data_IF_734617227732
#
_entry.id   IF_734617227732
#
_cell.length_a   1.000
_cell.length_b   1.000
_cell.length_c   1.000
_cell.angle_alpha   90.00
_cell.angle_beta   90.00
_cell.angle_gamma   90.00
#
_symmetry.space_group_name_H-M   'P 1'
#
loop_
_entity.id
_entity.type
_entity.pdbx_description
1 polymer ?
#
# COMPACT_ATOMS: atom_id res chain seq x y z
N UNK A 1 -21.89 49.36 32.77
CA UNK A 1 -22.47 48.61 31.77
C UNK A 1 -21.14 49.44 30.73
N UNK A 2 -20.70 48.34 29.99
CA UNK A 2 -20.66 46.99 29.38
C UNK A 2 -20.59 46.96 28.18
N UNK A 3 -20.08 45.55 27.49
CA UNK A 3 -19.23 44.64 27.76
C UNK A 3 -18.33 44.02 26.86
N UNK A 4 -17.05 43.57 27.41
CA UNK A 4 -15.91 43.32 26.32
C UNK A 4 -16.18 41.79 26.05
N UNK A 5 -16.17 41.65 24.82
CA UNK A 5 -16.44 40.62 23.62
C UNK A 5 -14.96 39.93 23.41
N UNK A 6 -14.45 39.40 24.10
CA UNK A 6 -13.13 37.97 23.16
C UNK A 6 -13.81 37.65 22.26
N UNK A 7 -13.34 37.08 21.04
CA UNK A 7 -14.01 35.66 20.15
C UNK A 7 -12.49 35.10 19.99
N UNK A 8 -12.91 34.41 20.66
CA UNK A 8 -11.98 32.78 21.00
C UNK A 8 -11.22 32.58 19.25
N UNK A 9 -10.01 32.31 19.63
CA UNK A 9 -9.86 31.45 18.24
C UNK A 9 -9.74 29.66 18.34
N UNK A 10 -10.68 28.92 17.71
CA UNK A 10 -11.38 27.55 17.46
C UNK A 10 -9.27 27.04 17.21
N UNK A 11 -8.92 26.83 17.71
CA UNK A 11 -7.95 25.63 17.39
C UNK A 11 -8.60 24.60 17.22
N UNK A 12 -8.89 23.88 15.88
CA UNK A 12 -9.52 22.83 15.68
C UNK A 12 -8.26 21.84 15.37
N UNK A 13 -7.76 21.21 16.91
CA UNK A 13 -7.03 20.02 16.53
C UNK A 13 -7.56 18.78 15.92
N UNK A 14 -7.29 18.54 14.85
CA UNK A 14 -7.35 17.52 13.87
C UNK A 14 -6.76 15.86 14.69
N UNK A 15 -8.08 15.34 15.50
CA UNK A 15 -7.91 13.48 16.25
C UNK A 15 -7.56 12.59 15.10
N UNK A 16 -6.75 12.58 14.69
CA UNK A 16 -6.61 11.26 13.57
C UNK A 16 -7.06 10.15 13.98
N UNK A 17 -8.26 10.10 13.68
CA UNK A 17 -9.70 8.70 13.50
C UNK A 17 -9.33 8.61 12.39
N UNK A 18 -8.65 7.01 12.09
CA UNK A 18 -8.86 5.82 11.32
C UNK A 18 -10.00 5.67 11.20
N UNK A 19 -10.94 6.62 10.22
CA UNK A 19 -12.15 6.44 10.25
C UNK A 19 -11.71 5.92 8.99
N UNK A 20 -12.70 4.69 8.78
CA UNK A 20 -12.55 3.92 7.06
C UNK A 20 -12.89 5.00 5.96
N UNK A 21 -11.88 5.27 4.83
CA UNK A 21 -12.13 6.28 3.78
C UNK A 21 -13.18 6.01 3.09
N UNK A 22 -14.42 5.56 3.28
CA UNK A 22 -15.60 5.72 2.80
C UNK A 22 -15.72 6.85 2.31
N UNK A 23 -16.17 7.24 0.79
CA UNK A 23 -16.10 8.45 0.20
C UNK A 23 -17.44 8.44 -0.71
N UNK A 24 -18.66 9.92 -0.55
CA UNK A 24 -18.96 9.67 -2.15
C UNK A 24 -18.00 10.12 -3.28
N UNK A 25 -18.10 9.42 -4.08
CA UNK A 25 -17.12 9.33 -5.37
C UNK A 25 -17.48 10.49 -6.16
N UNK A 26 -18.92 10.63 -6.31
CA UNK A 26 -18.74 11.95 -7.04
C UNK A 26 -18.28 13.41 -6.73
N UNK A 27 -18.03 13.31 -5.26
CA UNK A 27 -17.51 14.67 -5.06
C UNK A 27 -16.27 14.63 -5.44
N UNK A 28 -15.23 13.57 -5.85
CA UNK A 28 -14.09 13.66 -6.43
C UNK A 28 -13.92 13.21 -7.75
N UNK A 29 -14.86 13.43 -8.76
CA UNK A 29 -14.75 13.20 -9.77
C UNK A 29 -15.01 14.80 -10.57
N UNK A 30 -13.52 15.69 -10.50
CA UNK A 30 -13.64 17.16 -11.14
C UNK A 30 -12.01 17.25 -12.10
N UNK A 31 -12.03 17.25 -13.19
CA UNK A 31 -11.08 17.71 -13.64
C UNK A 31 -9.88 18.21 -13.48
N UNK A 32 -9.64 18.81 -12.63
CA UNK A 32 -8.36 19.40 -11.72
C UNK A 32 -8.20 18.69 -10.19
N UNK A 33 -8.97 17.84 -10.20
CA UNK A 33 -8.30 17.38 -8.78
C UNK A 33 -9.26 16.07 -8.47
N UNK A 34 -8.64 14.67 -7.81
CA UNK A 34 -9.10 13.68 -7.58
C UNK A 34 -8.94 13.39 -6.32
N UNK A 35 -9.51 12.42 -6.02
CA UNK A 35 -9.06 11.46 -4.47
C UNK A 35 -7.51 11.93 -3.84
N UNK A 36 -7.17 12.24 -2.64
CA UNK A 36 -5.61 12.00 -2.63
C UNK A 36 -4.79 11.11 -2.50
N UNK A 37 -3.79 10.98 -3.09
CA UNK A 37 -3.27 9.88 -3.37
C UNK A 37 -2.48 8.93 -2.43
N UNK A 38 -2.79 9.39 -1.05
CA UNK A 38 -2.80 8.78 0.04
C UNK A 38 -4.13 7.78 0.25
N UNK A 39 -5.33 8.20 -0.41
CA UNK A 39 -6.34 7.27 -0.06
C UNK A 39 -6.13 5.64 -0.86
N UNK A 40 -5.18 5.65 -2.15
CA UNK A 40 -4.93 4.33 -2.17
C UNK A 40 -3.02 4.27 -2.30
N UNK A 41 -2.54 4.92 -1.78
CA UNK A 41 -1.17 4.81 -1.72
C UNK A 41 -0.62 3.49 -0.84
N UNK A 42 0.53 2.65 -1.41
CA UNK A 42 0.74 1.70 -0.33
C UNK A 42 0.91 1.97 1.01
N UNK A 43 1.20 1.00 1.77
CA UNK A 43 1.93 1.68 3.22
C UNK A 43 3.31 1.11 2.89
N UNK A 44 4.10 2.13 3.89
CA UNK A 44 4.84 2.58 4.10
C UNK A 44 6.20 1.32 4.01
N UNK A 45 5.33 0.17 4.80
CA UNK A 45 6.39 -1.00 5.38
C UNK A 45 6.52 -1.65 3.87
N UNK A 46 6.27 -1.20 2.67
CA UNK A 46 5.66 -1.95 0.96
C UNK A 46 7.07 -2.33 0.56
N UNK A 47 7.89 -3.27 0.24
CA UNK A 47 9.62 -2.91 0.00
C UNK A 47 9.30 -2.47 -1.30
N UNK A 48 8.79 -1.70 -1.81
CA UNK A 48 8.75 -1.09 -3.18
C UNK A 48 10.21 -1.39 -4.06
N UNK A 49 11.07 -0.93 -3.79
CA UNK A 49 12.46 -0.93 -4.50
C UNK A 49 12.70 -2.56 -4.87
N UNK A 50 12.46 -3.41 -3.88
CA UNK A 50 12.92 -4.42 -4.04
C UNK A 50 11.77 -5.37 -4.84
N UNK A 51 10.44 -4.61 -4.98
CA UNK A 51 9.50 -5.19 -5.89
C UNK A 51 9.73 -4.83 -7.11
N UNK A 52 10.03 -3.40 -7.36
CA UNK A 52 10.60 -3.15 -8.91
C UNK A 52 11.18 -3.79 -9.14
N UNK A 53 12.18 -4.39 -8.43
CA UNK A 53 13.82 -4.80 -8.73
C UNK A 53 13.61 -6.26 -9.26
N UNK A 54 12.49 -7.03 -8.70
CA UNK A 54 12.23 -8.32 -8.80
C UNK A 54 11.11 -8.43 -10.36
N UNK A 55 10.14 -7.55 -10.49
CA UNK A 55 9.38 -7.09 -11.57
C UNK A 55 10.89 -7.00 -12.85
N UNK A 56 11.52 -6.17 -12.88
CA UNK A 56 12.45 -6.21 -13.83
C UNK A 56 13.15 -7.29 -14.16
N UNK A 57 12.84 -8.37 -13.42
CA UNK A 57 13.43 -9.81 -13.54
C UNK A 57 12.84 -11.05 -13.68
N UNK A 58 11.48 -10.42 -14.14
CA UNK A 58 9.92 -11.46 -14.86
C UNK A 58 10.47 -12.16 -15.98
N UNK A 59 10.58 -12.53 -16.73
CA UNK A 59 10.86 -13.42 -17.77
C UNK A 59 9.90 -14.47 -18.33
N UNK A 60 9.20 -14.81 -17.59
CA UNK A 60 8.02 -16.28 -18.29
C UNK A 60 6.68 -15.22 -18.65
N UNK A 61 6.95 -15.21 -19.80
CA UNK A 61 6.02 -14.42 -20.66
C UNK A 61 4.59 -15.24 -20.28
N UNK A 62 3.17 -14.35 -20.61
CA UNK A 62 1.96 -15.17 -20.00
C UNK A 62 1.57 -15.51 -22.00
N UNK A 63 0.31 -16.23 -22.10
CA UNK A 63 0.16 -16.59 -23.51
C UNK A 63 -0.79 -14.88 -23.72
N UNK A 64 -0.36 -15.07 -25.18
CA UNK A 64 -1.06 -13.66 -25.79
C UNK A 64 -0.94 -12.51 -25.16
N UNK A 65 0.36 -12.26 -24.45
CA UNK A 65 0.86 -10.93 -23.57
C UNK A 65 2.17 -9.99 -23.82
N UNK A 66 1.93 -9.99 -25.71
CA UNK A 66 3.37 -8.47 -26.14
C UNK A 66 2.68 -7.85 -26.86
N UNK A 67 2.55 -6.50 -26.55
CA UNK A 67 2.09 -5.47 -27.16
C UNK A 67 2.89 -4.50 -26.94
N UNK A 68 2.55 -3.28 -28.22
CA UNK A 68 3.54 -1.99 -28.08
C UNK A 68 2.74 -1.08 -26.70
N UNK A 69 3.74 -0.21 -26.95
CA UNK A 69 3.14 1.17 -25.63
C UNK A 69 2.22 1.62 -26.29
N UNK A 70 2.10 1.95 -27.68
CA UNK A 70 1.41 3.08 -28.63
C UNK A 70 1.09 2.30 -30.09
N UNK A 71 0.71 3.09 -30.73
CA UNK A 71 0.29 2.64 -32.05
C UNK A 71 1.09 3.33 -32.99
N UNK A 72 2.09 3.84 -32.73
CA UNK A 72 3.42 4.56 -33.23
C UNK A 72 4.00 3.43 -34.08
N UNK A 73 4.89 4.02 -35.48
CA UNK A 73 5.75 3.21 -35.99
C UNK A 73 7.11 2.91 -35.20
N UNK A 74 7.08 1.62 -35.05
CA UNK A 74 8.35 1.47 -34.25
C UNK A 74 8.45 1.35 -32.53
N UNK A 75 7.20 1.52 -32.12
CA UNK A 75 6.99 1.67 -30.57
C UNK A 75 7.34 0.62 -30.03
N UNK A 76 8.28 0.95 -28.91
CA UNK A 76 8.58 -0.38 -27.73
C UNK A 76 7.33 -1.38 -27.54
N UNK A 77 8.05 -2.79 -27.33
CA UNK A 77 6.83 -3.72 -26.85
C UNK A 77 7.30 -4.02 -25.69
N UNK A 78 5.82 -4.13 -24.78
CA UNK A 78 6.45 -4.53 -23.85
C UNK A 78 5.23 -6.33 -23.71
N UNK A 79 6.18 -7.01 -22.41
CA UNK A 79 5.57 -8.32 -22.35
C UNK A 79 4.91 -8.46 -20.98
N UNK A 80 4.14 -8.64 -20.60
CA UNK A 80 3.14 -9.38 -19.42
C UNK A 80 3.68 -10.66 -18.68
N UNK A 81 4.01 -10.75 -17.63
CA UNK A 81 4.83 -12.01 -16.92
C UNK A 81 4.19 -13.14 -15.81
N UNK A 82 4.39 -14.09 -15.99
CA UNK A 82 3.44 -15.01 -15.82
C UNK A 82 3.91 -15.45 -14.34
N UNK A 83 5.80 -15.20 -14.47
CA UNK A 83 6.44 -15.14 -13.15
C UNK A 83 5.96 -15.71 -12.03
N UNK A 84 4.79 -15.07 -11.62
CA UNK A 84 4.09 -15.05 -10.18
C UNK A 84 2.44 -15.27 -10.50
N UNK A 85 2.06 -15.98 -11.44
CA UNK A 85 0.70 -16.44 -11.25
C UNK A 85 0.18 -17.79 -11.07
N UNK A 86 0.98 -18.17 -10.66
CA UNK A 86 0.58 -19.47 -10.04
C UNK A 86 1.30 -19.65 -7.97
N UNK A 87 1.08 -18.28 -7.46
CA UNK A 87 1.23 -18.02 -6.15
C UNK A 87 -0.51 -18.60 -5.66
N UNK A 88 -0.50 -19.18 -4.41
CA UNK A 88 -1.26 -19.80 -3.37
C UNK A 88 -2.29 -18.10 -2.98
N UNK A 89 -1.53 -17.53 -2.92
CA UNK A 89 -2.08 -16.02 -2.40
C UNK A 89 -0.89 -14.64 -2.92
N UNK A 90 -1.51 -13.53 -3.45
CA UNK A 90 -0.63 -12.99 -3.66
C UNK A 90 -0.44 -13.33 -5.66
N UNK A 91 -0.92 -14.05 -6.12
CA UNK A 91 -0.60 -14.61 -7.55
C UNK A 91 -0.98 -13.29 -7.94
N UNK A 92 -0.21 -12.86 -9.60
CA UNK A 92 -0.14 -12.03 -9.84
C UNK A 92 0.47 -11.67 -11.40
N UNK A 93 0.28 -11.13 -12.69
CA UNK A 93 1.02 -10.67 -13.72
C UNK A 93 1.79 -9.40 -13.56
N UNK A 94 2.63 -9.68 -13.97
CA UNK A 94 3.43 -8.05 -13.64
C UNK A 94 4.51 -7.86 -15.14
N UNK A 95 4.35 -6.37 -15.56
CA UNK A 95 5.09 -5.99 -16.85
C UNK A 95 5.32 -4.51 -16.30
N UNK A 96 6.34 -3.73 -17.48
CA UNK A 96 6.62 -2.22 -16.95
C UNK A 96 6.43 -1.97 -18.43
N UNK A 97 5.77 -0.69 -18.03
CA UNK A 97 5.27 -0.02 -19.40
C UNK A 97 5.36 1.31 -19.30
N UNK A 98 5.37 2.34 -20.23
CA UNK A 98 4.80 3.99 -19.88
C UNK A 98 3.61 3.96 -19.23
N UNK A 99 3.23 5.08 -19.77
CA UNK A 99 1.49 5.52 -18.65
C UNK A 99 1.66 6.34 -19.30
N UNK A 100 0.03 5.91 -20.43
CA UNK A 100 -0.57 6.78 -21.26
C UNK A 100 -1.64 7.39 -20.35
N UNK A 101 -2.64 7.90 -20.60
CA UNK A 101 -3.93 8.59 -19.79
C UNK A 101 -5.39 8.04 -20.63
N UNK A 102 -6.11 6.90 -20.24
CA UNK A 102 -6.99 6.68 -20.29
C UNK A 102 -8.26 7.66 -19.67
N UNK A 103 -9.35 7.93 -20.31
CA UNK A 103 -10.39 8.59 -19.61
C UNK A 103 -11.36 8.11 -20.05
N UNK A 104 -11.97 6.80 -20.20
CA UNK A 104 -13.22 6.11 -20.28
C UNK A 104 -14.30 5.92 -19.70
N UNK A 105 -15.48 6.24 -19.95
CA UNK A 105 -15.86 5.87 -19.05
C UNK A 105 -16.77 7.54 -18.46
N UNK A 106 -16.93 8.14 -17.70
CA UNK A 106 -18.01 9.30 -17.08
C UNK A 106 -16.98 10.31 -17.83
N UNK A 107 -15.61 10.13 -17.64
CA UNK A 107 -14.90 11.48 -17.95
C UNK A 107 -14.27 11.48 -19.67
N UNK A 108 -14.45 10.47 -20.37
CA UNK A 108 -14.10 10.54 -21.55
C UNK A 108 -14.28 11.62 -22.55
N UNK A 109 -14.58 12.75 -22.22
CA UNK A 109 -13.93 13.84 -22.97
C UNK A 109 -13.05 15.00 -21.98
N UNK A 110 -12.32 14.20 -21.38
CA UNK A 110 -11.34 14.86 -20.44
C UNK A 110 -10.58 15.86 -21.56
N UNK A 111 -9.68 16.51 -21.02
CA UNK A 111 -8.67 17.83 -21.84
C UNK A 111 -7.73 16.61 -22.34
N UNK A 112 -7.84 17.08 -23.96
CA UNK A 112 -7.51 16.20 -24.82
C UNK A 112 -7.66 15.13 -25.47
N UNK A 113 -8.47 14.20 -24.94
CA UNK A 113 -8.97 13.15 -25.32
C UNK A 113 -10.03 12.95 -26.49
N UNK A 114 -9.35 12.49 -27.91
CA UNK A 114 -9.68 12.68 -29.42
C UNK A 114 -10.90 11.23 -29.56
N UNK A 115 -10.54 10.15 -28.89
CA UNK A 115 -11.42 8.98 -28.97
C UNK A 115 -11.93 8.03 -27.71
N UNK A 116 -12.18 8.95 -26.51
CA UNK A 116 -12.76 8.43 -25.81
C UNK A 116 -13.86 7.64 -25.81
N UNK A 117 -14.40 6.96 -24.90
CA UNK A 117 -15.92 6.33 -25.09
C UNK A 117 -16.62 6.20 -23.62
N UNK A 118 -17.96 6.40 -23.67
CA UNK A 118 -18.77 6.46 -22.72
C UNK A 118 -18.95 5.83 -21.66
N UNK A 119 -18.33 4.43 -21.73
CA UNK A 119 -18.76 3.18 -20.59
C UNK A 119 -16.95 2.39 -20.45
N UNK A 120 -16.49 2.13 -19.86
CA UNK A 120 -15.27 0.85 -19.22
C UNK A 120 -15.48 -0.46 -19.67
N UNK A 121 -14.73 -1.11 -19.56
CA UNK A 121 -15.51 -2.59 -19.84
C UNK A 121 -15.95 -3.47 -18.59
N UNK A 122 -15.70 -2.76 -17.23
CA UNK A 122 -16.64 -3.32 -15.92
C UNK A 122 -17.71 -2.15 -15.57
N UNK A 123 -18.18 -1.04 -15.98
CA UNK A 123 -18.92 -0.10 -16.13
C UNK A 123 -18.65 1.24 -16.44
N UNK A 124 -18.81 2.57 -15.84
CA UNK A 124 -18.44 3.55 -16.41
C UNK A 124 -18.01 4.48 -15.75
N UNK A 125 -16.86 3.98 -15.42
CA UNK A 125 -15.80 4.35 -14.33
C UNK A 125 -15.55 6.01 -14.31
N UNK A 126 -15.11 6.62 -13.35
CA UNK A 126 -14.63 7.83 -13.76
C UNK A 126 -13.40 8.57 -13.57
N UNK A 127 -12.89 8.17 -14.88
CA UNK A 127 -11.60 8.30 -14.55
C UNK A 127 -10.50 9.13 -13.82
N UNK A 128 -11.22 10.43 -13.25
CA UNK A 128 -10.76 11.51 -12.11
C UNK A 128 -10.82 11.04 -10.80
N UNK A 129 -12.05 9.86 -10.82
CA UNK A 129 -11.91 9.53 -9.31
C UNK A 129 -11.26 7.91 -8.90
N UNK A 130 -11.53 7.16 -9.95
CA UNK A 130 -11.25 5.53 -9.93
C UNK A 130 -9.74 5.85 -9.92
N UNK A 131 -8.65 4.96 -9.66
CA UNK A 131 -7.85 4.64 -9.93
C UNK A 131 -7.67 3.27 -10.35
N UNK A 132 -7.94 3.42 -12.04
CA UNK A 132 -7.74 2.55 -12.78
C UNK A 132 -6.76 1.96 -13.54
N UNK A 133 -6.35 1.23 -14.23
CA UNK A 133 -5.44 1.28 -14.86
C UNK A 133 -5.70 -0.14 -16.75
N UNK A 134 -5.34 -0.48 -17.74
CA UNK A 134 -5.49 -0.93 -18.63
C UNK A 134 -5.23 -1.90 -19.26
N UNK A 135 -5.37 -3.30 -19.69
CA UNK A 135 -4.68 -4.37 -19.99
C UNK A 135 -5.38 -4.44 -21.71
N UNK A 136 -4.56 -5.15 -22.71
CA UNK A 136 -5.15 -5.28 -23.68
C UNK A 136 -6.35 -6.46 -23.64
N UNK A 137 -6.96 -6.01 -24.56
CA UNK A 137 -8.49 -6.93 -24.72
C UNK A 137 -7.96 -8.79 -24.55
N UNK A 138 -7.51 -8.43 -25.72
CA UNK A 138 -6.90 -10.19 -25.86
C UNK A 138 -6.87 -10.41 -25.00
N UNK A 139 -5.39 -10.06 -24.22
CA UNK A 139 -5.09 -10.92 -22.79
C UNK A 139 -6.22 -10.86 -21.99
N UNK A 140 -6.83 -9.48 -21.80
CA UNK A 140 -8.03 -9.60 -20.42
C UNK A 140 -8.57 -11.34 -21.05
N UNK A 141 -9.16 -11.41 -21.94
CA UNK A 141 -9.84 -12.07 -22.79
C UNK A 141 -9.73 -13.42 -22.11
N UNK A 142 -8.18 -14.16 -22.69
CA UNK A 142 -7.49 -15.31 -22.28
C UNK A 142 -7.53 -15.66 -21.07
N UNK A 143 -7.82 -14.51 -20.18
CA UNK A 143 -7.15 -14.79 -18.56
C UNK A 143 -8.53 -14.55 -17.55
N UNK A 144 -9.71 -14.46 -18.57
CA UNK A 144 -11.33 -13.98 -18.25
C UNK A 144 -11.88 -14.25 -17.14
N UNK A 145 -10.84 -15.57 -16.74
CA UNK A 145 -11.44 -16.55 -15.51
C UNK A 145 -10.61 -16.57 -14.73
N UNK A 146 -9.84 -15.87 -14.17
CA UNK A 146 -8.88 -15.50 -12.95
C UNK A 146 -8.56 -13.66 -12.75
N UNK A 147 -9.56 -13.24 -14.08
CA UNK A 147 -9.06 -11.38 -14.53
C UNK A 147 -11.03 -11.41 -14.88
N UNK A 148 -11.68 -11.56 -13.98
CA UNK A 148 -13.08 -10.97 -14.32
C UNK A 148 -13.50 -9.34 -14.16
N UNK A 149 -12.43 -8.56 -13.97
CA UNK A 149 -12.62 -7.26 -13.97
C UNK A 149 -12.66 -7.18 -12.43
N UNK A 150 -12.31 -5.57 -12.00
CA UNK A 150 -12.05 -5.25 -11.14
C UNK A 150 -11.03 -5.51 -9.92
N UNK A 151 -9.83 -6.55 -10.47
CA UNK A 151 -8.74 -7.05 -9.80
C UNK A 151 -8.09 -6.09 -9.03
N UNK A 152 -7.87 -5.59 -8.03
CA UNK A 152 -7.14 -5.11 -7.58
C UNK A 152 -5.76 -5.45 -8.17
N UNK A 153 -5.06 -4.36 -8.40
CA UNK A 153 -3.28 -3.93 -8.74
C UNK A 153 -2.84 -3.29 -7.86
N UNK A 154 -1.15 -3.08 -8.20
CA UNK A 154 -0.79 -1.93 -7.67
C UNK A 154 0.50 -1.80 -9.00
N UNK A 155 0.80 -0.11 -9.38
CA UNK A 155 1.31 0.22 -9.80
C UNK A 155 2.23 0.90 -9.34
N UNK A 156 3.90 1.13 -9.78
CA UNK A 156 5.21 1.54 -9.30
C UNK A 156 5.67 2.16 -9.84
N UNK A 157 5.48 3.86 -9.59
CA UNK A 157 5.95 4.50 -10.51
C UNK A 157 6.83 6.00 -9.28
N UNK A 158 7.97 6.42 -9.97
CA UNK A 158 9.02 7.60 -9.34
C UNK A 158 9.09 7.24 -7.61
N UNK A 159 9.09 5.59 -7.40
CA UNK A 159 9.63 5.10 -6.27
C UNK A 159 8.48 5.14 -4.87
N UNK A 160 7.55 4.93 -5.63
CA UNK A 160 5.86 5.05 -4.99
C UNK A 160 5.31 4.09 -5.64
N UNK A 161 4.22 3.24 -4.52
CA UNK A 161 3.83 2.48 -4.98
C UNK A 161 2.14 2.79 -4.44
N UNK A 162 1.00 2.61 -5.77
CA UNK A 162 -0.24 2.89 -5.50
C UNK A 162 -0.71 1.73 -5.64
N UNK A 163 -2.58 1.37 -5.52
CA UNK A 163 -3.29 0.85 -6.08
C UNK A 163 -4.19 0.98 -6.42
N UNK A 164 -4.99 0.39 -7.36
CA UNK A 164 -6.21 0.54 -8.57
C UNK A 164 -6.54 -0.86 -8.65
N UNK A 165 -7.59 -0.32 -9.80
CA UNK A 165 -8.15 -1.56 -10.22
C UNK A 165 -8.12 -1.66 -12.11
N UNK A 166 -7.85 -3.23 -12.43
CA UNK A 166 -8.28 -3.64 -13.54
C UNK A 166 -9.22 -2.63 -13.90
N UNK A 167 -9.70 -1.61 -14.91
CA UNK A 167 -11.01 -1.45 -15.06
C UNK A 167 -11.35 -0.77 -16.35
N UNK A 168 -10.77 -1.30 -17.36
CA UNK A 168 -10.98 -1.40 -18.60
C UNK A 168 -9.46 -2.15 -19.30
N UNK A 169 -10.76 -2.07 -20.86
CA UNK A 169 -9.16 -2.72 -21.67
C UNK A 169 -9.57 -2.48 -23.58
N UNK A 170 -7.99 -2.41 -23.52
CA UNK A 170 -7.98 -1.68 -24.85
C UNK A 170 -7.95 -2.79 -25.69
N UNK A 171 -9.14 -2.34 -26.69
CA UNK A 171 -9.89 -3.01 -28.16
C UNK A 171 -9.31 -2.15 -29.05
N UNK A 172 -8.25 -1.62 -29.89
CA UNK A 172 -7.70 -1.26 -30.58
C UNK A 172 -6.57 -2.15 -31.88
N UNK A 173 -6.64 -1.17 -32.62
CA UNK A 173 -5.52 -2.49 -33.59
C UNK A 173 -4.63 -1.28 -34.27
N UNK A 174 -3.59 -1.90 -33.40
CA UNK A 174 -2.90 -2.73 -32.60
C UNK A 174 -3.14 -2.51 -31.17
N UNK A 175 -3.22 -3.33 -30.32
CA UNK A 175 -3.73 -3.16 -28.65
C UNK A 175 -2.85 -2.44 -28.18
N UNK A 176 -3.24 -1.56 -27.57
CA UNK A 176 -1.75 -0.93 -27.01
C UNK A 176 -1.82 -1.35 -25.39
N UNK A 177 -0.74 -1.29 -24.34
CA UNK A 177 -0.32 -1.50 -22.97
C UNK A 177 0.20 -0.52 -22.46
N UNK A 178 -0.02 -0.16 -21.02
CA UNK A 178 0.42 1.54 -20.37
C UNK A 178 -0.65 2.42 -20.49
N UNK A 179 -1.53 1.93 -20.23
CA UNK A 179 -2.49 2.60 -20.31
C UNK A 179 -3.34 2.81 -18.91
N UNK A 180 -3.53 4.07 -18.03
CA UNK A 180 -4.01 4.15 -16.78
C UNK A 180 -4.91 5.46 -16.45
N UNK A 181 -5.89 5.52 -15.93
CA UNK A 181 -6.66 6.47 -15.60
C UNK A 181 -6.24 8.12 -15.17
N UNK A 182 -7.28 8.99 -15.79
CA UNK A 182 -6.49 10.76 -15.04
C UNK A 182 -6.14 10.11 -14.07
N UNK A 183 -6.59 9.99 -12.55
CA UNK A 183 -6.34 10.26 -11.44
C UNK A 183 -4.81 8.90 -11.23
N UNK A 184 -4.97 7.92 -11.60
CA UNK A 184 -3.68 7.44 -11.20
C UNK A 184 -2.00 7.88 -12.23
N UNK A 185 -2.71 8.74 -13.69
CA UNK A 185 -1.97 8.90 -14.05
C UNK A 185 -0.92 10.31 -13.39
N UNK A 186 -1.55 11.28 -13.39
CA UNK A 186 -1.67 12.15 -12.41
C UNK A 186 -0.84 12.15 -11.33
N UNK A 187 -1.59 10.95 -10.78
CA UNK A 187 -0.67 11.19 -9.29
C UNK A 187 0.59 9.96 -9.23
N UNK A 188 1.31 9.46 -10.20
CA UNK A 188 2.19 9.02 -10.57
C UNK A 188 3.22 10.23 -10.94
N UNK A 189 2.73 11.35 -11.97
CA UNK A 189 3.38 12.35 -12.36
C UNK A 189 2.92 13.71 -12.48
N UNK A 190 2.72 13.78 -11.29
CA UNK A 190 1.73 15.37 -11.10
C UNK A 190 2.63 17.05 -11.72
N UNK A 191 3.80 16.69 -12.35
CA UNK A 191 4.15 17.57 -12.89
C UNK A 191 4.53 17.87 -14.24
N UNK A 192 3.83 16.63 -14.71
CA UNK A 192 3.69 16.40 -16.32
C UNK A 192 2.70 16.93 -17.24
N UNK A 193 1.15 17.44 -16.53
CA UNK A 193 0.16 18.17 -17.11
C UNK A 193 -0.28 16.77 -17.85
N UNK A 194 0.00 15.64 -17.98
CA UNK A 194 -1.04 14.74 -18.12
C UNK A 194 -2.16 14.57 -18.16
N UNK A 195 -3.11 14.44 -19.75
CA UNK A 195 -4.41 14.31 -20.01
C UNK A 195 -3.91 13.32 -21.49
N UNK A 196 -5.41 13.33 -21.62
CA UNK A 196 -5.91 12.15 -22.69
C UNK A 196 -5.76 12.07 -24.16
N UNK A 197 -4.44 13.47 -24.52
CA UNK A 197 -3.77 13.12 -25.42
C UNK A 197 -1.95 13.53 -24.98
N UNK A 198 -1.58 13.25 -24.03
CA UNK A 198 0.01 13.48 -22.84
C UNK A 198 0.31 12.58 -22.05
N UNK A 199 0.83 11.52 -22.56
CA UNK A 199 1.09 10.25 -21.63
C UNK A 199 2.38 10.67 -20.97
N UNK A 200 3.17 9.86 -19.93
CA UNK A 200 4.32 9.24 -19.74
C UNK A 200 4.85 8.55 -20.92
N UNK A 201 5.47 9.00 -21.54
CA UNK A 201 6.14 7.60 -22.84
C UNK A 201 7.34 6.77 -22.65
N UNK A 202 8.06 7.01 -21.00
CA UNK A 202 9.10 6.66 -20.56
C UNK A 202 8.39 5.08 -19.99
N UNK A 203 9.37 3.72 -20.84
CA UNK A 203 8.84 2.48 -19.99
C UNK A 203 9.76 2.47 -19.03
N UNK A 204 8.89 3.20 -17.70
CA UNK A 204 9.86 2.67 -16.28
C UNK A 204 8.54 2.48 -15.15
N UNK A 205 7.08 2.24 -15.23
CA UNK A 205 6.34 1.92 -14.97
C UNK A 205 5.97 0.36 -14.39
N UNK A 206 5.87 0.11 -13.14
CA UNK A 206 5.72 -1.54 -13.17
C UNK A 206 4.33 -1.18 -12.73
N UNK A 207 3.28 -2.17 -13.64
CA UNK A 207 2.32 -2.84 -12.98
C UNK A 207 2.25 -4.31 -12.98
N UNK A 208 1.48 -4.54 -11.88
CA UNK A 208 1.18 -5.54 -10.97
C UNK A 208 -0.58 -6.25 -10.60
N UNK A 209 -0.75 -7.04 -11.94
CA UNK A 209 -2.37 -7.48 -11.68
C UNK A 209 -2.73 -8.65 -11.19
N UNK A 210 -3.17 -8.34 -9.63
CA UNK A 210 -3.64 -9.72 -8.72
C UNK A 210 -4.60 -10.48 -9.45
N UNK A 211 -4.40 -11.61 -9.83
CA UNK A 211 -5.62 -12.72 -9.87
C UNK A 211 -6.41 -13.73 -9.06
N UNK A 212 -7.39 -14.07 -9.38
CA UNK A 212 -8.72 -14.86 -8.67
C UNK A 212 -9.46 -13.77 -8.04
N UNK A 213 -10.47 -14.89 -7.74
CA UNK A 213 -11.54 -13.80 -6.97
C UNK A 213 -11.28 -12.99 -6.25
N UNK A 214 -10.39 -13.09 -5.08
CA UNK A 214 -9.92 -12.58 -3.78
C UNK A 214 -9.40 -11.23 -4.18
N UNK A 215 -8.73 -10.90 -5.51
CA UNK A 215 -8.20 -9.81 -5.57
C UNK A 215 -9.10 -8.74 -6.43
N UNK A 216 -10.98 -9.40 -6.37
CA UNK A 216 -11.67 -8.49 -7.32
C UNK A 216 -12.24 -7.62 -5.94
N UNK A 217 -11.97 -6.36 -6.10
CA UNK A 217 -12.48 -4.88 -5.14
C UNK A 217 -14.40 -5.47 -5.05
N UNK A 218 -14.84 -5.69 -3.90
CA UNK A 218 -16.02 -5.85 -3.54
C UNK A 218 -17.43 -4.71 -4.00
N UNK A 219 -18.65 -4.88 -4.29
CA UNK A 219 -19.42 -3.85 -4.41
C UNK A 219 -19.87 -3.25 -2.94
N UNK A 220 -19.42 -3.53 -1.70
CA UNK A 220 -19.42 -2.75 -1.09
C UNK A 220 -18.30 -2.04 -0.80
N UNK A 221 -17.26 -1.47 -1.48
CA UNK A 221 -16.01 -0.93 -2.10
C UNK A 221 -16.22 -0.33 -3.37
N UNK A 222 -16.97 -0.40 -4.03
CA UNK A 222 -17.15 0.23 -5.59
C UNK A 222 -18.44 -0.10 -5.92
N UNK A 223 -18.63 1.07 -7.33
CA UNK A 223 -19.98 0.78 -8.12
C UNK A 223 -19.86 0.89 -9.22
N UNK A 224 -20.44 1.07 -10.27
CA UNK A 224 -20.50 0.81 -11.87
C UNK A 224 -19.57 2.19 -12.27
N UNK A 225 -19.49 3.27 -11.53
CA UNK A 225 -18.88 4.63 -11.48
C UNK A 225 -17.39 4.63 -10.84
N UNK A 226 -17.91 4.41 -9.58
CA UNK A 226 -16.84 4.80 -8.38
C UNK A 226 -16.53 3.95 -7.33
N UNK A 227 -14.65 4.15 -6.92
CA UNK A 227 -14.47 3.78 -6.07
C UNK A 227 -15.21 4.61 -4.46
N UNK A 228 -16.13 3.51 -3.76
CA UNK A 228 -16.63 3.89 -2.50
C UNK A 228 -16.31 3.59 -0.94
N UNK A 229 -15.52 3.07 -1.39
CA UNK A 229 -14.52 2.53 -0.38
C UNK A 229 -12.77 2.15 -0.37
N UNK A 230 -11.94 3.35 0.13
CA UNK A 230 -10.72 3.54 -0.42
C UNK A 230 -9.56 2.82 0.99
N UNK A 231 -10.65 2.83 1.81
CA UNK A 231 -9.83 1.73 2.84
C UNK A 231 -9.79 0.56 2.51
N UNK A 232 -11.07 -0.17 2.00
CA UNK A 232 -10.92 -1.77 1.26
C UNK A 232 -10.06 -1.99 0.54
N UNK A 233 -9.78 -0.84 -0.91
CA UNK A 233 -9.07 -0.93 -1.71
C UNK A 233 -7.82 -1.15 -1.12
N UNK A 234 -7.00 -0.17 -0.27
CA UNK A 234 -5.92 -0.32 0.06
C UNK A 234 -5.57 -1.57 1.56
N UNK A 235 -6.36 -2.05 1.75
CA UNK A 235 -6.04 -2.76 2.81
C UNK A 235 -6.25 -4.53 2.06
N UNK A 236 -7.11 -4.32 1.08
CA UNK A 236 -6.78 -5.48 -0.41
C UNK A 236 -5.69 -5.56 -0.96
N UNK A 237 -4.94 -4.23 -1.16
CA UNK A 237 -3.97 -3.72 -2.11
C UNK A 237 -2.81 -4.77 -1.06
N UNK A 238 -2.56 -4.11 0.48
CA UNK A 238 -1.38 -4.11 1.05
C UNK A 238 -1.39 -5.47 1.35
N UNK A 239 -2.88 -6.00 1.58
CA UNK A 239 -2.80 -7.78 2.16
C UNK A 239 -1.97 -8.60 1.02
N UNK A 240 -2.42 -8.13 -0.57
CA UNK A 240 -1.90 -8.99 -1.94
C UNK A 240 -0.24 -8.82 -2.61
N UNK A 241 0.17 -7.26 -2.07
CA UNK A 241 1.41 -7.13 -2.10
C UNK A 241 2.21 -7.65 -1.21
N UNK A 242 1.93 -7.74 0.18
CA UNK A 242 2.37 -8.55 1.72
C UNK A 242 2.84 -10.03 1.10
N UNK A 243 1.54 -10.73 0.69
CA UNK A 243 1.60 -12.01 0.55
C UNK A 243 2.47 -12.30 -0.61
N UNK A 244 2.34 -11.49 -1.60
CA UNK A 244 3.55 -11.83 -3.27
C UNK A 244 4.92 -11.05 -2.36
N UNK A 245 5.21 -10.36 -1.78
CA UNK A 245 6.76 -9.93 -0.97
C UNK A 245 7.32 -10.99 -0.61
N UNK A 246 6.27 -12.32 0.33
CA UNK A 246 6.56 -13.01 0.81
C UNK A 246 6.87 -14.13 0.16
N UNK A 247 6.07 -14.64 -1.18
CA UNK A 247 7.02 -15.65 -1.84
C UNK A 247 7.91 -15.29 -2.51
N UNK A 248 7.72 -13.81 -3.14
CA UNK A 248 9.56 -13.58 -3.67
C UNK A 248 10.31 -13.30 -2.53
N UNK A 249 10.64 -13.91 -1.60
CA UNK A 249 11.56 -13.79 -0.18
C UNK A 249 11.92 -12.70 0.16
N UNK A 250 11.37 -11.29 -0.35
CA UNK A 250 12.05 -9.69 -0.58
C UNK A 250 11.37 -9.13 0.96
N UNK A 251 10.29 -9.43 2.07
CA UNK A 251 10.96 -9.78 3.71
C UNK A 251 11.75 -10.73 4.20
N UNK A 252 12.29 -10.41 4.70
CA UNK A 252 13.02 -11.33 5.67
C UNK A 252 12.63 -11.42 7.01
N UNK A 253 11.87 -12.61 6.73
CA UNK A 253 11.34 -12.90 8.45
C UNK A 253 9.60 -14.31 8.01
N UNK A 254 9.99 -15.44 7.88
CA UNK A 254 9.09 -16.45 8.42
C UNK A 254 8.96 -17.35 7.19
N UNK A 255 9.72 -18.31 7.17
CA UNK A 255 9.93 -19.22 6.40
C UNK A 255 8.58 -20.05 6.38
N UNK A 256 7.57 -20.71 5.47
CA UNK A 256 6.83 -21.90 5.64
C UNK A 256 7.48 -22.68 4.63
N UNK A 257 8.78 -23.87 5.51
CA UNK A 257 9.33 -24.62 4.36
C UNK A 257 7.75 -25.70 4.09
N UNK A 258 7.59 -25.99 2.77
CA UNK A 258 6.97 -27.10 2.40
C UNK A 258 7.69 -27.93 1.10
N UNK A 259 8.45 -28.74 1.59
CA UNK A 259 8.82 -30.06 0.98
C UNK A 259 8.76 -30.10 -0.41
N UNK A 260 10.29 -29.72 -0.86
CA UNK A 260 10.40 -31.20 -1.49
C UNK A 260 11.47 -32.38 -1.36
N UNK A 261 11.23 -33.53 -1.55
CA UNK A 261 12.17 -34.34 -1.15
C UNK A 261 13.50 -34.51 -2.07
N UNK A 262 14.56 -34.70 -1.19
CA UNK A 262 15.64 -35.02 -2.26
C UNK A 262 16.50 -35.25 -1.20
N UNK A 263 16.55 -36.66 -0.81
CA UNK A 263 17.69 -37.65 -0.24
C UNK A 263 19.12 -36.65 -0.71
N UNK A 264 19.83 -36.51 0.54
CA UNK A 264 21.63 -36.56 0.33
C UNK A 264 22.30 -36.57 1.86
N UNK A 265 22.76 -37.64 2.16
CA UNK A 265 23.85 -37.81 3.80
C UNK A 265 24.52 -36.61 4.17
N UNK A 266 24.74 -36.87 5.23
CA UNK A 266 25.89 -37.09 6.32
C UNK A 266 26.83 -35.12 5.97
N UNK A 267 26.57 -34.85 7.10
CA UNK A 267 27.68 -34.84 8.19
C UNK A 267 27.65 -34.22 9.39
N UNK A 268 27.63 -34.46 10.52
CA UNK A 268 27.70 -34.26 11.75
C UNK A 268 28.84 -33.44 12.09
N UNK A 269 28.70 -31.82 12.69
CA UNK A 269 29.48 -31.45 13.30
C UNK A 269 29.10 -30.85 14.40
N UNK A 270 29.21 -31.40 15.81
CA UNK A 270 29.47 -30.75 16.84
C UNK A 270 29.43 -29.61 17.03
N UNK A 271 29.25 -28.31 17.63
CA UNK A 271 29.65 -27.19 18.53
C UNK A 271 28.58 -26.64 19.38
N UNK A 272 29.59 -27.28 20.45
CA UNK A 272 28.21 -26.65 21.62
C UNK A 272 28.67 -25.14 22.20
N UNK A 273 27.11 -24.53 22.45
CA UNK A 273 27.36 -23.47 23.04
C UNK A 273 25.82 -23.12 24.15
N UNK A 274 26.25 -23.59 25.47
CA UNK A 274 25.43 -23.59 26.14
C UNK A 274 24.93 -22.43 26.18
N UNK A 275 23.42 -21.67 26.30
CA UNK A 275 22.60 -21.37 26.99
C UNK A 275 22.71 -19.63 27.51
N UNK A 276 21.59 -18.97 27.48
CA UNK A 276 20.16 -18.35 27.80
C UNK A 276 19.22 -18.14 27.27
N UNK A 277 18.32 -18.24 28.19
CA UNK A 277 16.59 -17.88 27.64
C UNK A 277 16.63 -16.57 27.35
N UNK A 278 16.84 -16.20 25.81
CA UNK A 278 16.16 -14.93 25.35
C UNK A 278 14.68 -14.92 24.95
N UNK A 279 13.91 -14.51 25.38
CA UNK A 279 12.51 -14.46 24.63
C UNK A 279 12.69 -14.17 23.35
N UNK A 280 11.54 -15.03 22.57
CA UNK A 280 12.01 -14.85 21.47
C UNK A 280 10.81 -13.26 20.94
N UNK A 281 11.99 -12.60 19.74
CA UNK A 281 11.36 -11.61 19.53
C UNK A 281 10.57 -11.62 18.46
N UNK A 282 9.79 -10.75 18.03
CA UNK A 282 9.11 -11.28 16.65
C UNK A 282 9.67 -10.18 15.30
N UNK A 283 11.07 -9.59 15.49
CA UNK A 283 11.65 -9.23 14.69
C UNK A 283 13.13 -9.86 14.43
N UNK A 284 14.02 -10.39 14.18
CA UNK A 284 14.84 -11.08 14.49
C UNK A 284 16.04 -9.85 14.07
N UNK A 285 16.44 -9.60 14.87
CA UNK A 285 17.93 -8.65 14.74
C UNK A 285 17.51 -7.32 15.47
N UNK A 286 16.35 -7.35 16.35
CA UNK A 286 15.80 -6.26 17.04
C UNK A 286 15.10 -6.18 18.65
N UNK A 287 15.81 -7.60 19.00
CA UNK A 287 15.88 -8.36 20.14
C UNK A 287 16.82 -7.72 20.86
N UNK A 288 16.16 -7.67 22.45
CA UNK A 288 17.06 -7.02 23.89
C UNK A 288 18.70 -6.92 23.31
N UNK A 289 19.16 -6.23 23.77
CA UNK A 289 20.77 -5.69 23.29
C UNK A 289 21.18 -5.79 21.97
N UNK A 290 19.85 -5.51 20.76
CA UNK A 290 20.02 -5.49 18.87
C UNK A 290 20.56 -3.87 18.99
N UNK A 291 21.17 -3.17 18.56
CA UNK A 291 21.19 -1.79 18.01
C UNK A 291 20.22 -1.03 17.35
N UNK A 292 20.12 -0.04 17.87
CA UNK A 292 18.62 1.11 17.84
C UNK A 292 19.05 2.04 17.74
N UNK A 293 18.32 3.22 16.69
CA UNK A 293 18.07 4.38 17.30
C UNK A 293 17.27 5.31 17.66
N UNK A 294 16.33 4.27 17.53
CA UNK A 294 14.77 4.89 18.13
C UNK A 294 13.80 4.00 18.44
N UNK A 295 12.81 4.03 19.46
CA UNK A 295 11.98 2.79 20.01
C UNK A 295 10.77 1.96 18.86
N UNK A 296 11.38 2.25 17.58
CA UNK A 296 10.39 1.43 16.42
C UNK A 296 11.58 0.53 16.17
N UNK A 297 12.82 0.66 16.04
CA UNK A 297 14.33 -0.36 15.73
C UNK A 297 14.03 -1.59 17.00
N UNK A 298 12.87 -1.38 17.53
CA UNK A 298 12.86 -2.51 18.83
C UNK A 298 11.94 -3.36 18.69
N UNK A 299 11.83 -4.62 18.71
CA UNK A 299 10.94 -5.99 18.57
C UNK A 299 9.93 -5.77 20.08
N UNK A 300 8.62 -6.00 19.80
CA UNK A 300 7.56 -5.93 20.46
C UNK A 300 7.90 -4.99 21.69
N UNK A 301 7.43 -5.17 22.94
CA UNK A 301 7.65 -3.86 23.78
C UNK A 301 8.92 -3.56 23.99
N UNK A 302 10.01 -3.67 23.42
CA UNK A 302 11.07 -3.38 23.70
C UNK A 302 11.55 -1.78 23.17
N UNK A 303 12.31 -1.08 24.22
CA UNK A 303 12.46 0.54 24.14
C UNK A 303 13.94 0.49 23.80
N UNK A 304 14.51 1.55 22.99
CA UNK A 304 15.45 1.77 22.71
C UNK A 304 16.20 2.77 23.64
N UNK A 305 17.27 1.98 24.58
CA UNK A 305 17.72 2.80 25.90
C UNK A 305 19.10 2.83 25.51
N UNK A 306 20.12 3.79 25.36
CA UNK A 306 21.26 4.18 25.23
C UNK A 306 22.17 3.35 23.72
N UNK A 307 20.95 3.06 23.02
CA UNK A 307 21.73 3.30 21.16
C UNK A 307 21.23 0.82 21.39
N UNK A 308 20.66 0.27 22.41
CA UNK A 308 20.60 -0.92 22.52
C UNK A 308 18.67 -0.86 23.21
N UNK A 309 18.12 -1.85 22.25
CA UNK A 309 16.92 -2.52 22.48
C UNK A 309 17.15 -3.13 24.01
N UNK A 310 15.77 -2.75 24.97
CA UNK A 310 15.72 -3.08 26.44
C UNK A 310 14.65 -3.21 26.81
N UNK A 311 14.58 -4.25 27.36
CA UNK A 311 13.07 -4.67 27.79
C UNK A 311 12.52 -3.27 29.06
N UNK A 312 12.05 -2.58 28.72
CA UNK A 312 11.34 -1.42 29.97
C UNK A 312 11.45 -1.86 31.07
N UNK A 313 12.57 -1.26 32.07
CA UNK A 313 13.36 -2.10 33.04
C UNK A 313 11.88 -2.30 34.22
N UNK A 314 11.11 -3.33 34.74
CA UNK A 314 10.42 -3.58 35.67
C UNK A 314 11.69 -2.83 36.80
N UNK A 315 11.96 -2.07 36.96
CA UNK A 315 12.27 -1.67 38.66
C UNK A 315 11.42 -2.14 40.12
N UNK A 316 11.42 -2.98 40.34
CA UNK A 316 10.23 -3.83 41.72
C UNK A 316 10.06 -2.70 42.62
N UNK A 317 8.70 -2.43 42.88
CA UNK A 317 8.25 -2.32 44.27
C UNK A 317 8.11 -0.78 45.10
N UNK A 318 7.14 -0.39 44.74
CA UNK A 318 5.74 -0.51 45.95
C UNK A 318 4.32 -0.28 45.19
N UNK A 319 3.66 -1.06 46.23
CA UNK A 319 2.22 -0.69 46.46
C UNK A 319 1.67 0.75 46.23
N UNK A 320 1.07 0.70 45.25
CA UNK A 320 0.22 2.34 45.05
C UNK A 320 -0.48 3.11 44.00
N UNK A 321 -2.18 1.89 43.48
CA UNK A 321 -2.80 2.66 42.97
C UNK A 321 -2.95 2.04 41.41
N UNK A 322 -4.13 1.32 41.37
CA UNK A 322 -4.28 0.93 39.86
C UNK A 322 -4.38 2.62 39.15
N UNK A 323 -3.42 3.38 38.48
CA UNK A 323 -3.87 3.94 37.64
C UNK A 323 -4.92 3.81 36.15
N UNK A 324 -5.70 4.75 35.72
CA UNK A 324 -6.04 4.17 34.35
C UNK A 324 -5.21 4.59 33.14
N UNK A 325 -4.54 5.45 33.11
CA UNK A 325 -3.32 5.40 32.00
C UNK A 325 -2.18 5.16 32.44
N UNK A 326 -1.29 4.70 31.82
CA UNK A 326 -0.14 3.79 31.81
C UNK A 326 1.06 4.76 31.43
N UNK A 327 1.90 5.16 32.53
CA UNK A 327 2.94 6.45 32.48
C UNK A 327 2.40 7.40 33.55
N UNK A 328 1.10 7.51 33.83
CA UNK A 328 0.69 8.73 34.66
C UNK A 328 0.04 8.42 35.76
N UNK A 329 0.87 7.36 36.74
CA UNK A 329 0.46 6.81 37.83
C UNK A 329 1.69 7.79 38.68
N UNK A 330 0.81 7.23 40.18
CA UNK A 330 1.85 7.75 40.74
C UNK A 330 3.46 7.36 41.33
N UNK A 331 4.17 8.91 41.24
CA UNK A 331 5.73 8.59 41.06
C UNK A 331 5.99 9.12 39.57
N UNK A 332 5.21 8.58 38.58
CA UNK A 332 5.38 9.50 37.15
C UNK A 332 5.82 10.30 37.23
N UNK A 333 6.50 11.29 35.71
CA UNK A 333 7.11 12.39 35.90
C UNK A 333 6.03 13.22 35.37
N UNK A 334 5.74 14.62 35.81
CA UNK A 334 4.44 15.43 34.86
C UNK A 334 5.40 16.72 35.03
N UNK A 335 4.59 17.54 34.28
CA UNK A 335 4.93 18.99 34.20
C UNK A 335 3.70 19.60 34.61
N UNK A 336 2.44 19.46 34.83
CA UNK A 336 1.36 20.08 35.00
C UNK A 336 0.04 18.94 35.92
N UNK A 337 -0.67 19.31 36.29
CA UNK A 337 -1.55 18.40 36.75
C UNK A 337 -2.67 17.34 35.89
N UNK A 338 -2.40 17.64 34.82
CA UNK A 338 -3.38 16.85 33.98
C UNK A 338 -2.49 16.10 33.41
N UNK A 339 -1.09 15.81 34.08
CA UNK A 339 -0.20 14.72 33.54
C UNK A 339 -0.24 13.55 33.85
N UNK A 340 -1.46 14.10 35.27
CA UNK A 340 -1.36 12.39 36.81
C UNK A 340 -2.68 11.89 36.46
N UNK A 341 -2.79 10.18 36.50
CA UNK A 341 -4.30 9.75 36.32
C UNK A 341 -4.79 10.01 37.56
N UNK A 342 -6.31 9.72 37.24
CA UNK A 342 -7.43 9.92 38.50
C UNK A 342 -7.23 11.10 39.08
N UNK A 343 -7.21 11.04 40.34
CA UNK A 343 -7.11 11.73 41.26
C UNK A 343 -5.55 12.63 41.93
N UNK A 344 -4.79 11.88 41.03
CA UNK A 344 -3.04 12.48 41.36
C UNK A 344 -2.91 13.66 40.99
N UNK A 345 -2.35 14.58 41.66
CA UNK A 345 -1.46 15.94 41.56
C UNK A 345 -0.44 15.96 41.07
N UNK A 346 0.44 16.93 40.08
CA UNK A 346 1.42 17.15 39.41
C UNK A 346 2.07 17.65 41.04
N UNK A 347 3.04 17.30 41.88
CA UNK A 347 3.76 18.02 43.05
C UNK A 347 5.29 17.19 43.02
N UNK A 348 6.15 18.83 42.69
CA UNK A 348 7.30 18.92 42.44
C UNK A 348 7.73 17.47 41.26
N UNK A 349 7.07 18.32 40.26
CA UNK A 349 7.59 17.22 39.11
C UNK A 349 6.92 15.46 38.94
N UNK A 350 6.19 15.25 39.84
CA UNK A 350 6.14 13.55 40.34
C UNK A 350 4.29 13.77 40.54
N UNK A 351 3.67 12.65 39.71
CA UNK A 351 2.31 12.60 39.94
C UNK A 351 1.95 11.72 41.72
N UNK A 352 1.47 12.62 42.12
CA UNK A 352 1.39 12.18 43.90
C UNK A 352 -0.22 12.18 44.22
N UNK A 353 -0.57 11.51 45.48
CA UNK A 353 -1.98 12.11 45.72
C UNK A 353 -1.58 13.55 46.43
N UNK A 354 -2.78 14.66 45.98
CA UNK A 354 -2.90 16.21 46.87
C UNK A 354 -3.15 15.92 47.97
#
# INVERSE_FOLDING_TARGET
MAIKSSVLAAYLALFGSTLAQSVDGSQYNNPTAGPPASFFAAATTVPVAALQSAAAKASTAAKDATYPINSDGGAPKVTIHGDWSSFSEGAAFVWVADMDVDCDGLDYKCKGNPDGQPGTNFGALAAYEVPFFVIPDKFGTTYQNILPGNNVGAVICNGKMFYGIYGDSDGDTPQAIGEASWLMARTCFPNDDLNGNSGHGAVDVTYILFTGSDAVLPSSALNKNYVTNFSTLRSMGDKLITALAKNLNLVSGGGSSTSTTLTTQVSTTTSSGTGSTGTSCSWAGHCIGSSCSSDSDCSDNLVCTSGKCASSGSSGGSSGGSCSWAGHCAGASCSSGDDCSDALVCSSGKCASA
#
